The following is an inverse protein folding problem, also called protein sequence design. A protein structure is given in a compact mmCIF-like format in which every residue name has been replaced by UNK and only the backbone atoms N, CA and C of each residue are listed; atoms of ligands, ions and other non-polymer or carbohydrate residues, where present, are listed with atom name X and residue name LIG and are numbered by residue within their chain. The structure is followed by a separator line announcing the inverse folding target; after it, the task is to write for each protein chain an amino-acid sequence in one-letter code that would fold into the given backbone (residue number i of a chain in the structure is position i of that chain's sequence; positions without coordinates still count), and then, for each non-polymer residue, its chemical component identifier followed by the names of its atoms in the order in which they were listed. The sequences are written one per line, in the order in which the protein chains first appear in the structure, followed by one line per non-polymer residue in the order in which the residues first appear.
data_IF_578287377051
#
_entry.id   IF_578287377051
#
_cell.length_a   1.000
_cell.length_b   1.000
_cell.length_c   1.000
_cell.angle_alpha   90.00
_cell.angle_beta   90.00
_cell.angle_gamma   90.00
#
_symmetry.space_group_name_H-M   'P 1'
#
loop_
_entity.id
_entity.type
_entity.pdbx_description
1 polymer ?
#
# COMPACT_ATOMS: atom_id res chain seq x y z
N UNK A 1 5.14 14.00 29.71
CA UNK A 1 3.58 14.93 28.44
C UNK A 1 3.77 13.80 27.77
N UNK A 2 2.84 13.00 28.01
CA UNK A 2 2.13 11.66 27.22
C UNK A 2 0.75 12.14 26.05
N UNK A 3 1.24 12.36 24.95
CA UNK A 3 0.11 12.37 24.24
C UNK A 3 0.08 11.15 23.88
N UNK A 4 -1.29 10.72 24.68
CA UNK A 4 -1.74 9.59 23.95
C UNK A 4 -2.89 10.19 22.62
N UNK A 5 -2.57 9.78 21.56
CA UNK A 5 -3.01 9.71 20.49
C UNK A 5 -3.98 8.76 20.02
N UNK A 6 -5.15 8.84 21.02
CA UNK A 6 -6.14 7.66 20.79
C UNK A 6 -7.39 8.19 19.59
N UNK A 7 -6.97 9.07 18.53
CA UNK A 7 -7.89 9.40 18.28
C UNK A 7 -8.82 8.11 17.39
N UNK A 8 -9.68 7.66 18.08
CA UNK A 8 -10.62 6.77 17.44
C UNK A 8 -11.13 7.46 16.01
N UNK A 9 -10.77 7.77 15.31
CA UNK A 9 -10.94 8.05 13.39
C UNK A 9 -12.31 6.86 13.51
N UNK A 10 -13.53 7.77 13.20
CA UNK A 10 -15.09 7.29 13.26
C UNK A 10 -14.99 5.76 12.17
N UNK A 11 -15.80 4.97 12.89
CA UNK A 11 -16.07 3.83 12.00
C UNK A 11 -16.46 3.82 10.57
N UNK A 12 -16.01 4.43 9.30
CA UNK A 12 -16.36 5.04 8.23
C UNK A 12 -16.99 3.73 7.73
N UNK A 13 -18.24 3.41 7.09
CA UNK A 13 -19.11 2.41 6.47
C UNK A 13 -18.23 1.79 5.15
N UNK A 14 -18.42 0.76 4.86
CA UNK A 14 -18.36 -0.07 3.58
C UNK A 14 -18.08 0.61 2.32
N UNK A 15 -19.21 1.52 2.25
CA UNK A 15 -19.62 2.37 1.16
C UNK A 15 -18.63 3.82 1.11
N UNK A 16 -18.64 4.22 2.39
CA UNK A 16 -17.84 5.46 2.31
C UNK A 16 -16.51 4.81 2.33
N UNK A 17 -15.90 3.58 2.60
CA UNK A 17 -14.63 3.63 2.14
C UNK A 17 -14.76 3.59 0.45
N UNK A 18 -15.23 2.99 -0.59
CA UNK A 18 -15.13 2.34 -1.48
C UNK A 18 -14.91 3.89 -2.20
N UNK A 19 -16.14 5.09 -1.23
CA UNK A 19 -16.67 6.36 -2.59
C UNK A 19 -15.18 7.24 -2.21
N UNK A 20 -14.45 7.17 -0.62
CA UNK A 20 -13.40 8.07 -0.41
C UNK A 20 -11.84 6.75 -1.41
N UNK A 21 -11.98 5.66 -1.79
CA UNK A 21 -11.35 5.14 -2.69
C UNK A 21 -11.30 5.68 -4.27
N UNK A 22 -12.60 5.77 -4.71
CA UNK A 22 -13.01 5.72 -5.94
C UNK A 22 -12.40 7.58 -6.24
N UNK A 23 -12.49 8.35 -5.43
CA UNK A 23 -11.83 9.89 -5.06
C UNK A 23 -10.84 9.80 -5.08
N UNK A 24 -10.01 9.70 -4.58
CA UNK A 24 -8.56 9.25 -4.19
C UNK A 24 -7.57 8.57 -5.67
N UNK A 25 -8.52 7.97 -6.26
CA UNK A 25 -7.96 7.53 -7.72
C UNK A 25 -8.30 8.91 -8.86
N UNK A 26 -9.76 9.80 -8.52
CA UNK A 26 -9.96 10.77 -9.67
C UNK A 26 -8.79 11.71 -9.12
N UNK A 27 -8.03 11.88 -8.29
CA UNK A 27 -7.27 12.50 -7.47
C UNK A 27 -5.98 12.74 -8.38
N UNK A 28 -5.56 11.13 -7.79
CA UNK A 28 -4.45 10.52 -8.63
C UNK A 28 -4.23 10.58 -9.57
N UNK A 29 -5.32 10.62 -10.95
CA UNK A 29 -5.37 10.88 -12.15
C UNK A 29 -5.53 12.26 -12.45
N UNK A 30 -5.77 13.09 -11.60
CA UNK A 30 -5.62 14.18 -12.25
C UNK A 30 -4.86 14.64 -11.79
N UNK A 31 -3.77 15.04 -10.88
CA UNK A 31 -2.94 14.78 -10.29
C UNK A 31 -1.74 14.51 -11.53
N UNK A 32 -1.24 13.29 -11.90
CA UNK A 32 -0.72 13.08 -12.95
C UNK A 32 -1.03 13.48 -14.59
N UNK A 33 -1.91 13.80 -14.41
CA UNK A 33 -2.55 14.58 -15.97
C UNK A 33 -2.37 16.31 -16.51
N UNK A 34 -2.04 16.80 -14.93
CA UNK A 34 -1.76 18.32 -14.81
C UNK A 34 -0.53 18.48 -14.10
N UNK A 35 0.58 17.36 -14.36
CA UNK A 35 1.95 17.41 -13.69
C UNK A 35 2.35 17.44 -12.30
N UNK A 36 1.39 17.22 -11.54
CA UNK A 36 1.62 17.35 -10.05
C UNK A 36 1.90 16.27 -9.45
N UNK A 37 3.43 15.48 -9.73
CA UNK A 37 4.13 14.05 -9.92
C UNK A 37 4.49 14.13 -8.01
N UNK A 38 4.22 15.45 -7.67
CA UNK A 38 4.48 14.87 -5.69
C UNK A 38 3.18 14.65 -5.29
N UNK A 39 2.13 15.29 -5.46
CA UNK A 39 0.60 15.30 -4.82
C UNK A 39 0.12 13.30 -5.35
N UNK A 40 0.84 12.73 -7.26
CA UNK A 40 0.60 11.92 -7.40
C UNK A 40 1.01 10.57 -6.48
N UNK A 41 2.82 10.79 -5.90
CA UNK A 41 3.02 9.52 -5.45
C UNK A 41 2.91 10.14 -4.23
N UNK A 42 2.14 10.96 -3.54
CA UNK A 42 1.50 11.42 -2.07
C UNK A 42 0.36 10.12 -1.78
N UNK A 43 -0.79 10.15 -2.38
CA UNK A 43 -1.85 9.62 -2.98
C UNK A 43 -1.38 8.54 -3.19
N UNK A 44 -0.77 8.07 -4.61
CA UNK A 44 0.30 6.29 -4.45
C UNK A 44 0.52 5.65 -2.94
N UNK A 45 1.34 6.47 -2.26
CA UNK A 45 2.01 6.11 -0.61
C UNK A 45 0.88 6.07 -0.10
N UNK A 46 -0.05 6.56 -0.03
CA UNK A 46 -1.76 6.32 1.54
C UNK A 46 -1.96 5.00 0.70
N UNK A 47 -2.63 5.16 -0.88
CA UNK A 47 -3.33 3.98 -1.42
C UNK A 47 -2.44 3.02 -1.10
N UNK A 48 -0.88 2.48 -1.24
CA UNK A 48 -0.36 1.15 -0.99
C UNK A 48 -0.39 1.03 0.07
N UNK A 49 -0.11 1.79 1.15
CA UNK A 49 -0.28 1.53 2.76
C UNK A 49 -1.17 0.83 3.05
N UNK A 50 -2.47 1.31 3.01
CA UNK A 50 -4.37 1.11 2.64
C UNK A 50 -4.61 -0.77 2.27
N UNK A 51 -3.76 -0.71 0.83
CA UNK A 51 -3.90 -2.20 0.24
C UNK A 51 -3.36 -3.27 1.01
N UNK A 52 -2.02 -2.62 1.27
CA UNK A 52 -1.26 -3.74 2.33
C UNK A 52 -1.65 -4.15 3.56
N UNK A 53 -2.22 -3.18 4.38
CA UNK A 53 -2.90 -3.67 5.91
C UNK A 53 -4.36 -4.47 5.16
N UNK A 54 -5.08 -3.85 4.39
CA UNK A 54 -6.33 -5.30 3.49
C UNK A 54 -6.10 -6.26 3.64
N UNK A 55 -4.80 -6.67 3.03
CA UNK A 55 -4.18 -8.04 2.90
C UNK A 55 -4.07 -8.61 3.79
N UNK A 56 -3.49 -7.54 4.95
CA UNK A 56 -3.42 -8.57 6.27
C UNK A 56 -4.35 -8.62 7.13
N UNK A 57 -5.50 -7.65 6.78
CA UNK A 57 -6.43 -8.18 7.75
C UNK A 57 -7.23 -9.30 7.54
N UNK A 58 -7.71 -10.10 6.15
CA UNK A 58 -7.99 -10.86 5.47
C UNK A 58 -7.31 -11.87 5.80
N UNK A 59 -5.96 -11.81 5.78
CA UNK A 59 -5.04 -13.18 6.07
C UNK A 59 -5.25 -13.42 7.56
N UNK A 60 -5.91 -12.42 8.10
CA UNK A 60 -6.25 -13.03 9.97
C UNK A 60 -4.33 -12.72 10.18
N UNK A 61 -3.93 -11.77 9.95
CA UNK A 61 -2.40 -11.65 10.42
C UNK A 61 -1.75 -10.03 10.75
N UNK A 62 -2.75 -9.66 10.68
CA UNK A 62 -2.70 -8.17 11.22
C UNK A 62 -2.75 -7.30 12.71
N UNK A 63 -2.82 -8.55 13.36
CA UNK A 63 -2.76 -8.43 14.87
C UNK A 63 -1.69 -9.20 15.09
N UNK A 64 -1.10 -10.13 14.51
CA UNK A 64 0.53 -10.83 14.26
C UNK A 64 1.22 -9.86 13.92
N UNK A 65 0.85 -9.62 13.33
CA UNK A 65 1.92 -8.17 12.77
C UNK A 65 2.03 -6.98 13.75
N UNK A 66 1.25 -6.38 13.95
CA UNK A 66 1.39 -5.13 15.27
C UNK A 66 2.15 -5.86 16.19
N UNK A 67 1.84 -6.85 17.16
CA UNK A 67 2.60 -7.34 17.91
C UNK A 67 3.83 -7.86 17.58
N UNK A 68 4.51 -8.08 16.23
CA UNK A 68 5.79 -8.34 15.55
C UNK A 68 6.57 -6.78 15.67
N UNK A 69 5.54 -5.28 15.63
CA UNK A 69 6.45 -4.20 15.55
C UNK A 69 6.94 -3.65 16.87
N UNK A 70 6.78 -4.44 17.64
CA UNK A 70 6.89 -3.86 19.55
C UNK A 70 6.76 -2.31 20.12
N UNK A 71 5.67 -1.78 19.74
CA UNK A 71 5.18 -0.32 19.44
C UNK A 71 5.79 0.64 18.38
N UNK A 72 6.63 0.64 17.26
CA UNK A 72 7.33 0.49 16.08
C UNK A 72 6.26 1.18 15.43
N UNK A 73 6.21 2.23 14.63
CA UNK A 73 4.67 3.11 13.39
C UNK A 73 4.94 1.80 12.42
N UNK A 74 3.72 1.57 11.73
CA UNK A 74 3.53 0.50 10.82
C UNK A 74 3.93 2.08 9.25
N UNK A 75 4.68 1.03 8.47
CA UNK A 75 4.42 1.90 7.03
C UNK A 75 4.33 1.01 5.83
N UNK A 76 4.72 0.98 4.57
CA UNK A 76 4.29 0.48 3.59
C UNK A 76 5.63 -0.64 3.15
N UNK A 77 6.99 -0.38 3.89
CA UNK A 77 7.49 -1.29 4.14
C UNK A 77 7.81 -2.35 4.80
N UNK A 78 7.68 -1.96 5.97
CA UNK A 78 6.94 -3.40 7.31
C UNK A 78 5.95 -4.19 6.94
N UNK A 79 4.79 -3.35 6.56
CA UNK A 79 3.86 -4.27 5.81
C UNK A 79 4.46 -5.29 4.49
N UNK A 80 4.80 -4.77 3.82
CA UNK A 80 5.33 -5.50 2.38
C UNK A 80 6.40 -6.64 2.68
N UNK A 81 7.32 -6.41 3.95
CA UNK A 81 8.26 -7.55 3.62
C UNK A 81 7.66 -8.69 4.83
N UNK A 82 6.45 -7.81 5.64
CA UNK A 82 5.89 -9.17 6.80
C UNK A 82 4.81 -9.93 5.40
N UNK A 83 4.41 -8.89 4.25
CA UNK A 83 3.88 -9.76 3.08
C UNK A 83 4.04 -11.11 2.60
N UNK A 84 5.74 -10.88 1.93
CA UNK A 84 6.61 -11.24 1.58
C UNK A 84 6.84 -12.85 2.45
N UNK A 85 7.33 -12.63 3.82
CA UNK A 85 7.53 -13.80 4.62
C UNK A 85 6.59 -14.38 4.52
N UNK A 86 5.05 -13.93 4.63
CA UNK A 86 3.87 -15.12 4.66
C UNK A 86 3.83 -15.59 3.17
N UNK A 87 4.11 -15.15 2.05
CA UNK A 87 4.27 -15.63 1.11
C UNK A 87 5.31 -16.28 0.70
N UNK A 88 5.91 -17.08 1.32
CA UNK A 88 6.96 -17.94 1.47
C UNK A 88 6.45 -19.37 1.66
N UNK A 89 5.09 -19.23 2.37
CA UNK A 89 4.57 -20.67 2.49
C UNK A 89 4.02 -20.98 1.40
N UNK A 90 4.11 -22.09 0.14
CA UNK A 90 3.71 -22.04 -1.07
C UNK A 90 2.68 -22.47 -0.81
N UNK A 91 1.78 -23.15 0.25
CA UNK A 91 0.58 -23.52 0.69
C UNK A 91 -0.62 -22.80 1.51
N UNK A 92 -0.14 -21.49 1.21
CA UNK A 92 -1.06 -20.44 1.47
C UNK A 92 -1.65 -19.51 0.02
N UNK A 93 -2.59 -18.92 0.31
CA UNK A 93 -3.34 -17.97 -1.09
C UNK A 93 -2.26 -16.59 -1.04
N UNK A 94 -1.40 -16.41 0.06
CA UNK A 94 -0.77 -15.36 -0.38
C UNK A 94 0.27 -15.46 -1.15
N UNK A 95 0.62 -16.94 -1.13
CA UNK A 95 1.98 -17.03 -2.24
C UNK A 95 1.26 -17.18 -3.29
N UNK A 96 0.36 -17.08 -4.34
CA UNK A 96 -0.37 -17.45 -5.20
C UNK A 96 -0.61 -15.98 -5.67
N UNK A 97 -0.86 -15.02 -4.71
CA UNK A 97 -1.07 -14.04 -5.16
C UNK A 97 -0.02 -12.57 -5.37
N UNK A 98 0.99 -13.18 -4.46
CA UNK A 98 2.26 -12.40 -4.18
C UNK A 98 3.55 -13.06 -4.44
N UNK A 99 4.04 -14.10 -5.23
CA UNK A 99 5.00 -14.43 -5.24
C UNK A 99 5.94 -14.24 -6.89
N UNK A 100 5.40 -13.12 -6.83
CA UNK A 100 5.98 -12.17 -8.41
C UNK A 100 6.47 -10.82 -7.61
N UNK A 101 7.44 -10.58 -8.64
CA UNK A 101 8.49 -9.31 -8.12
C UNK A 101 7.64 -7.98 -7.94
N UNK A 102 6.26 -7.96 -7.78
CA UNK A 102 5.84 -6.40 -7.54
C UNK A 102 5.84 -6.23 -5.82
N UNK A 103 5.87 -7.03 -4.75
CA UNK A 103 6.24 -6.84 -3.49
C UNK A 103 7.94 -5.88 -3.64
N UNK A 104 8.65 -6.76 -4.26
CA UNK A 104 10.17 -5.81 -3.95
C UNK A 104 9.98 -4.71 -5.49
N UNK A 105 9.38 -4.99 -6.53
CA UNK A 105 9.15 -3.38 -7.10
C UNK A 105 8.28 -2.24 -6.37
N UNK A 106 7.29 -2.67 -5.21
CA UNK A 106 6.81 -1.45 -4.25
C UNK A 106 7.81 -1.25 -3.20
N UNK A 107 8.88 -2.34 -2.81
CA UNK A 107 9.69 -1.65 -1.53
C UNK A 107 10.83 -0.59 -2.90
N UNK A 108 11.15 -1.19 -3.61
CA UNK A 108 12.57 -0.39 -4.82
C UNK A 108 11.79 1.29 -5.08
N UNK A 109 10.35 1.36 -5.62
CA UNK A 109 9.88 2.65 -5.76
C UNK A 109 9.47 3.59 -3.90
N UNK A 110 9.42 2.69 -3.48
CA UNK A 110 9.50 3.63 -2.05
C UNK A 110 10.95 4.06 -0.96
N UNK A 111 11.87 3.58 -1.84
CA UNK A 111 13.05 3.77 -1.40
C UNK A 111 13.63 4.98 -2.97
N UNK A 112 13.28 4.84 -3.63
CA UNK A 112 13.83 5.97 -5.18
C UNK A 112 12.72 7.20 -4.62
N UNK A 113 11.50 6.80 -4.18
CA UNK A 113 10.37 8.20 -3.67
C UNK A 113 11.32 8.60 -2.34
N UNK A 114 11.81 7.69 -1.43
CA UNK A 114 12.42 8.73 -0.29
C UNK A 114 13.57 9.39 -0.80
N UNK A 115 14.39 9.09 -1.73
CA UNK A 115 15.78 9.50 -1.78
C UNK A 115 15.13 10.89 -2.86
N UNK A 116 14.52 10.36 -3.79
CA UNK A 116 13.91 11.66 -4.49
C UNK A 116 12.98 13.17 -3.24
N UNK A 117 12.55 12.62 -2.21
CA UNK A 117 12.59 13.13 -1.26
C UNK A 117 13.64 14.09 -0.58
N UNK A 118 14.74 13.22 -0.15
CA UNK A 118 15.91 13.46 0.37
C UNK A 118 16.60 14.65 -1.21
N UNK A 119 16.68 14.41 -2.06
CA UNK A 119 17.40 15.09 -3.19
C UNK A 119 15.96 16.68 -3.20
N UNK A 120 15.11 16.11 -3.68
CA UNK A 120 13.97 17.56 -3.32
C UNK A 120 15.02 18.53 -2.42
N UNK A 121 14.96 18.05 -0.69
CA UNK A 121 15.81 19.52 -0.32
C UNK A 121 17.26 19.78 -0.38
N UNK A 122 17.36 18.94 -1.43
CA UNK A 122 19.11 19.42 -2.12
C UNK A 122 18.87 19.55 -3.07
N UNK A 123 17.87 20.43 -3.83
CA UNK A 123 17.86 20.93 -5.80
C UNK A 123 18.34 20.38 -6.33
N UNK A 124 18.61 19.02 -6.22
CA UNK A 124 19.62 18.40 -6.86
C UNK A 124 18.50 17.05 -7.60
N UNK A 125 17.91 17.42 -8.99
CA UNK A 125 16.93 16.35 -9.32
C UNK A 125 16.01 16.74 -10.83
N UNK A 126 16.58 15.81 -11.75
CA UNK A 126 16.47 16.48 -13.17
C UNK A 126 14.22 15.98 -13.28
N UNK A 127 13.39 17.07 -13.84
CA UNK A 127 12.22 17.01 -13.86
C UNK A 127 11.65 15.60 -14.59
N UNK A 128 12.11 15.06 -15.49
CA UNK A 128 11.67 13.74 -15.81
C UNK A 128 11.65 12.55 -14.52
N UNK A 129 13.00 13.11 -13.79
CA UNK A 129 12.89 11.39 -12.76
C UNK A 129 11.67 11.49 -12.00
N UNK A 130 11.25 12.88 -11.48
CA UNK A 130 9.80 12.92 -10.81
C UNK A 130 8.93 12.74 -11.25
N UNK A 131 8.56 12.75 -12.80
CA UNK A 131 7.44 12.23 -13.66
C UNK A 131 7.80 10.89 -14.27
N UNK A 132 8.49 10.03 -13.98
CA UNK A 132 8.84 8.63 -14.32
C UNK A 132 8.51 7.74 -13.68
N UNK A 133 9.13 8.18 -11.76
CA UNK A 133 8.58 7.86 -10.20
C UNK A 133 6.95 7.86 -10.31
N UNK A 134 6.16 8.89 -10.57
CA UNK A 134 5.00 8.90 -10.33
C UNK A 134 4.41 7.77 -11.23
N UNK A 135 5.00 7.91 -12.55
CA UNK A 135 3.92 6.92 -13.35
C UNK A 135 4.11 5.63 -13.00
N UNK A 136 5.88 5.23 -12.42
CA UNK A 136 5.69 3.89 -12.08
C UNK A 136 5.18 3.44 -10.65
N UNK A 137 4.85 4.65 -9.63
CA UNK A 137 4.30 4.44 -8.70
C UNK A 137 2.62 4.47 -8.76
N UNK A 138 2.18 4.30 -9.79
CA UNK A 138 0.27 4.57 -10.67
C UNK A 138 0.20 2.99 -11.30
N UNK A 139 1.53 2.14 -12.18
CA UNK A 139 1.27 1.03 -12.22
C UNK A 139 0.90 -0.01 -10.86
N UNK A 140 2.27 0.48 -9.88
CA UNK A 140 2.57 -0.69 -8.83
C UNK A 140 1.02 -0.31 -8.13
N UNK A 141 -0.02 1.18 -8.22
CA UNK A 141 -0.58 1.10 -7.10
C UNK A 141 -1.99 0.22 -7.92
N UNK A 142 -1.98 0.35 -9.41
CA UNK A 142 -3.06 -0.78 -9.63
C UNK A 142 -3.13 -1.96 -9.60
N UNK A 143 -1.43 -2.93 -10.05
CA UNK A 143 -1.47 -3.38 -9.85
C UNK A 143 -1.53 -4.50 -8.24
N UNK A 144 -0.89 -3.79 -7.46
CA UNK A 144 -1.02 -3.87 -5.95
C UNK A 144 -3.06 -4.15 -5.60
N UNK A 145 -3.45 -3.07 -6.12
CA UNK A 145 -5.44 -3.24 -6.04
C UNK A 145 -5.68 -4.24 -6.37
N UNK A 146 -5.30 -4.15 -7.81
CA UNK A 146 -5.93 -6.00 -8.11
C UNK A 146 -5.67 -7.06 -7.74
N UNK A 147 -4.43 -7.16 -7.09
CA UNK A 147 -3.94 -8.50 -6.43
C UNK A 147 -4.71 -8.48 -5.10
N UNK A 148 -4.95 -7.37 -4.43
CA UNK A 148 -5.26 -7.05 -3.22
C UNK A 148 -6.99 -7.34 -3.34
N UNK A 149 -7.37 -7.07 -4.51
CA UNK A 149 -8.93 -7.39 -4.30
C UNK A 149 -9.16 -8.60 -4.96
N UNK A 150 -8.48 -9.30 -5.92
CA UNK A 150 -7.91 -10.54 -6.29
C UNK A 150 -8.10 -11.65 -4.76
N UNK A 151 -7.12 -11.05 -4.30
CA UNK A 151 -6.88 -11.91 -3.17
C UNK A 151 -7.64 -12.19 -1.52
N UNK A 152 -8.49 -10.95 -1.63
CA UNK A 152 -9.61 -10.64 -0.50
C UNK A 152 -10.90 -11.49 -1.26
N UNK A 153 -11.58 -11.87 -2.72
CA UNK A 153 -12.27 -12.30 -2.60
C UNK A 153 -11.82 -13.78 -2.56
N UNK A 154 -10.70 -14.24 -2.79
CA UNK A 154 -10.31 -15.87 -2.88
C UNK A 154 -10.47 -16.03 -1.64
N UNK A 155 -9.68 -15.53 -0.33
CA UNK A 155 -9.80 -15.80 1.30
C UNK A 155 -11.38 -15.54 0.91
N UNK A 156 -12.23 -14.92 1.26
CA UNK A 156 -13.74 -15.03 1.52
C UNK A 156 -14.55 -15.89 1.02
N UNK A 157 -14.40 -16.62 -0.46
CA UNK A 157 -14.62 -17.60 -0.65
C UNK A 157 -14.49 -18.94 0.00
N UNK A 158 -12.99 -19.20 0.42
CA UNK A 158 -12.47 -19.87 0.92
C UNK A 158 -13.38 -20.10 2.64
N UNK A 159 -13.41 -18.99 3.10
CA UNK A 159 -14.15 -18.95 4.29
C UNK A 159 -15.31 -19.54 4.31
N UNK A 160 -15.97 -19.12 3.23
CA UNK A 160 -17.59 -19.09 3.09
C UNK A 160 -17.92 -20.95 3.04
N UNK A 161 -16.33 -21.55 2.30
CA UNK A 161 -16.67 -23.37 1.96
C UNK A 161 -16.38 -24.28 3.35
N UNK A 162 -15.72 -23.41 4.54
CA UNK A 162 -15.67 -24.01 5.49
C UNK A 162 -16.48 -23.67 6.88
N UNK A 163 -17.33 -22.91 6.42
CA UNK A 163 -18.35 -22.71 7.37
C UNK A 163 -19.93 -23.54 6.70
#
# INVERSE_FOLDING_TARGET
MDIKQDATMPSISNQQKYENYREQFKRLNRALSNGFNLEAMFIEYALMEDRTESVLRHAEKWDAYIKSRHGHGTNIDSKVKYIKKLAENKKDLLHKYFSDDLLDSLLQWKEDRNRLIHALLKQNFAHNEIADLALRGKELTDSLRNKARNYNRAVDKAKAQRC
#
